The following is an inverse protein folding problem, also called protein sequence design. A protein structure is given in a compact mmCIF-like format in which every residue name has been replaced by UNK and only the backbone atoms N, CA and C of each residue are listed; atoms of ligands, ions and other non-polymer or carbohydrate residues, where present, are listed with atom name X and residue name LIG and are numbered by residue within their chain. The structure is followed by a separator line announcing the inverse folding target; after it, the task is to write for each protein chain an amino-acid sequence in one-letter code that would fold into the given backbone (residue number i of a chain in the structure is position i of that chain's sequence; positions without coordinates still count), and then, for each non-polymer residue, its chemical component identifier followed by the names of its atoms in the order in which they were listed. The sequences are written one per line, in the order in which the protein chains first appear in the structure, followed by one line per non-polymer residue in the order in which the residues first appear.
data_IF_432832230449
#
_entry.id   IF_432832230449
#
_cell.length_a   1.000
_cell.length_b   1.000
_cell.length_c   1.000
_cell.angle_alpha   90.00
_cell.angle_beta   90.00
_cell.angle_gamma   90.00
#
_symmetry.space_group_name_H-M   'P 1'
#
loop_
_entity.id
_entity.type
_entity.pdbx_description
1 polymer ?
#
# COMPACT_ATOMS: atom_id res chain seq x y z
N UNK A 1 -9.86 28.79 41.54
CA UNK A 1 -8.90 27.43 41.59
C UNK A 1 -10.19 26.25 40.88
N UNK A 2 -10.15 25.98 40.10
CA UNK A 2 -10.72 25.09 39.41
C UNK A 2 -9.69 23.48 39.57
N UNK A 3 -10.17 22.88 40.59
CA UNK A 3 -9.09 21.65 40.34
C UNK A 3 -9.93 20.85 39.38
N UNK A 4 -9.24 20.17 38.46
CA UNK A 4 -9.40 19.36 37.30
C UNK A 4 -9.42 18.05 37.95
N UNK A 5 -10.56 17.39 38.08
CA UNK A 5 -11.00 15.88 38.50
C UNK A 5 -10.19 15.38 37.17
N UNK A 6 -8.85 14.77 37.31
CA UNK A 6 -8.73 13.61 36.39
C UNK A 6 -9.55 13.06 36.34
N UNK A 7 -10.61 12.51 35.39
CA UNK A 7 -11.23 11.71 35.62
C UNK A 7 -10.77 10.57 34.45
N UNK A 8 -10.36 9.53 34.72
CA UNK A 8 -10.17 8.59 34.46
C UNK A 8 -9.76 8.38 32.70
N UNK A 9 -8.85 8.33 32.06
CA UNK A 9 -8.87 8.21 30.59
C UNK A 9 -9.51 6.75 30.29
N UNK A 10 -10.55 5.59 29.59
CA UNK A 10 -10.21 4.96 29.44
C UNK A 10 -9.05 4.03 28.28
N UNK A 11 -8.42 3.10 28.37
CA UNK A 11 -7.24 2.72 27.30
C UNK A 11 -7.84 1.20 27.23
N UNK A 12 -7.38 1.00 26.02
CA UNK A 12 -7.50 -0.46 25.35
C UNK A 12 -6.04 -1.11 25.79
N UNK A 13 -6.70 -2.03 26.60
CA UNK A 13 -5.29 -2.81 27.59
C UNK A 13 -3.94 -3.79 26.46
N UNK A 14 -4.76 -3.64 25.46
CA UNK A 14 -3.98 -4.65 24.14
C UNK A 14 -2.76 -3.70 23.86
N UNK A 15 -3.15 -1.82 22.95
CA UNK A 15 -2.38 -1.17 22.20
C UNK A 15 -1.81 -0.49 23.55
N UNK A 16 -2.73 -0.18 25.25
CA UNK A 16 -2.02 0.96 25.74
C UNK A 16 -2.45 2.89 25.02
N UNK A 17 -3.00 2.72 23.96
CA UNK A 17 -3.66 3.75 23.76
C UNK A 17 -5.17 4.19 24.31
N UNK A 18 -5.15 5.32 24.39
CA UNK A 18 -6.90 6.10 25.00
C UNK A 18 -8.04 5.39 23.78
N UNK A 19 -9.04 5.11 24.42
CA UNK A 19 -10.37 4.81 23.74
C UNK A 19 -10.82 5.90 23.10
N UNK A 20 -11.26 6.00 22.09
CA UNK A 20 -12.44 7.30 21.20
C UNK A 20 -13.24 6.93 20.74
N UNK A 21 -14.44 6.57 21.85
CA UNK A 21 -15.75 5.96 21.81
C UNK A 21 -16.86 6.55 20.08
N UNK A 22 -16.61 8.20 19.99
CA UNK A 22 -16.95 8.78 19.11
C UNK A 22 -16.14 8.60 17.75
N UNK A 23 -15.17 8.00 17.33
CA UNK A 23 -14.14 8.49 16.52
C UNK A 23 -13.46 6.96 16.31
N UNK A 24 -13.50 5.89 16.84
CA UNK A 24 -13.02 4.54 16.78
C UNK A 24 -13.72 3.45 17.11
N UNK A 25 -13.93 2.45 16.41
CA UNK A 25 -14.72 1.40 16.57
C UNK A 25 -13.84 0.51 17.43
N UNK A 26 -15.13 0.76 18.92
CA UNK A 26 -15.02 -0.14 19.85
C UNK A 26 -15.79 -1.10 19.96
N UNK A 27 -15.06 -2.47 20.75
CA UNK A 27 -15.72 -3.71 21.04
C UNK A 27 -15.86 -4.20 22.46
N UNK A 28 -17.11 -4.64 22.91
CA UNK A 28 -17.06 -5.30 24.39
C UNK A 28 -17.44 -6.90 24.40
N UNK A 29 -16.40 -7.63 25.25
CA UNK A 29 -17.21 -8.39 25.61
C UNK A 29 -18.11 -8.10 26.89
N UNK A 30 -19.61 -9.22 25.79
CA UNK A 30 -20.15 -9.18 26.48
C UNK A 30 -20.82 -9.63 27.85
N UNK A 31 -19.78 -11.08 28.18
CA UNK A 31 -19.60 -12.02 29.57
C UNK A 31 -18.96 -10.84 30.33
N UNK A 32 -18.05 -10.17 30.16
CA UNK A 32 -17.25 -9.83 31.90
C UNK A 32 -17.02 -7.91 31.44
N UNK A 33 -17.74 -7.35 29.88
CA UNK A 33 -18.08 -6.16 29.92
C UNK A 33 -16.62 -5.04 29.42
N UNK A 34 -15.55 -5.75 29.46
CA UNK A 34 -14.13 -5.17 28.64
C UNK A 34 -14.05 -4.82 27.66
N UNK A 35 -13.56 -3.46 27.12
CA UNK A 35 -13.32 -3.09 26.06
C UNK A 35 -12.57 -2.88 25.17
N UNK A 36 -12.12 -3.34 23.87
CA UNK A 36 -11.41 -2.63 23.47
C UNK A 36 -11.49 -2.10 22.30
N UNK A 37 -10.42 -1.98 21.09
CA UNK A 37 -10.58 -1.17 19.98
C UNK A 37 -10.68 -2.77 18.93
N UNK A 38 -11.91 -2.60 17.80
CA UNK A 38 -12.06 -3.92 17.00
C UNK A 38 -10.80 -4.53 16.73
N UNK A 39 -9.92 -3.45 15.76
CA UNK A 39 -8.88 -4.97 15.30
C UNK A 39 -8.16 -5.39 16.36
N UNK A 40 -7.92 -4.51 17.63
CA UNK A 40 -7.15 -5.12 18.56
C UNK A 40 -7.46 -6.32 19.45
N UNK A 41 -8.76 -6.37 19.86
CA UNK A 41 -9.23 -7.87 19.80
C UNK A 41 -9.63 -9.05 19.46
N UNK A 42 -9.80 -8.44 17.64
CA UNK A 42 -10.05 -9.51 16.54
C UNK A 42 -8.25 -9.94 16.22
N UNK A 43 -7.61 -9.27 16.51
CA UNK A 43 -6.29 -9.99 16.25
C UNK A 43 -5.42 -11.00 17.26
N UNK A 44 -6.18 -10.23 18.96
CA UNK A 44 -5.90 -11.43 19.88
C UNK A 44 -7.03 -12.59 19.90
N UNK A 45 -7.95 -12.62 19.03
CA UNK A 45 -8.75 -13.75 18.98
C UNK A 45 -8.17 -14.61 17.70
N UNK A 46 -7.59 -14.07 16.62
CA UNK A 46 -6.58 -14.72 15.48
C UNK A 46 -5.41 -15.38 16.16
N UNK A 47 -4.72 -14.90 16.92
CA UNK A 47 -3.53 -15.45 17.84
C UNK A 47 -3.84 -16.41 18.73
N UNK A 48 -5.27 -16.42 19.27
CA UNK A 48 -5.06 -17.58 20.29
C UNK A 48 -5.81 -19.07 19.88
N UNK A 49 -6.76 -18.59 18.53
CA UNK A 49 -7.35 -19.48 17.63
C UNK A 49 -6.61 -21.07 17.56
N UNK A 50 -5.05 -20.66 17.60
CA UNK A 50 -3.94 -22.02 17.63
C UNK A 50 -3.89 -22.54 18.98
N UNK A 51 -4.40 -22.45 19.92
CA UNK A 51 -4.69 -22.81 21.22
C UNK A 51 -6.12 -23.03 21.72
N UNK A 52 -6.94 -23.39 20.93
CA UNK A 52 -8.54 -23.38 20.76
C UNK A 52 -9.25 -23.31 21.69
N UNK A 53 -8.94 -21.97 22.62
CA UNK A 53 -10.09 -21.56 23.11
C UNK A 53 -9.42 -19.38 23.36
N UNK A 54 -10.12 -19.20 22.99
CA UNK A 54 -10.38 -17.59 23.23
C UNK A 54 -10.79 -16.85 24.53
N UNK A 55 -10.03 -16.19 25.13
CA UNK A 55 -10.32 -15.57 26.15
C UNK A 55 -10.10 -14.46 26.40
N UNK A 56 -10.62 -12.96 27.24
CA UNK A 56 -10.95 -11.98 27.64
C UNK A 56 -9.18 -11.70 27.71
N UNK A 57 -8.79 -10.78 27.40
CA UNK A 57 -7.30 -10.47 27.82
C UNK A 57 -7.08 -9.53 29.02
N UNK A 58 -7.84 -8.80 29.79
CA UNK A 58 -7.68 -8.47 30.80
C UNK A 58 -8.40 -9.55 32.19
N UNK A 59 -9.94 -10.21 31.93
CA UNK A 59 -9.91 -11.18 33.44
C UNK A 59 -9.72 -12.55 32.61
N UNK A 60 -9.45 -12.94 31.45
CA UNK A 60 -8.78 -14.05 31.33
C UNK A 60 -10.19 -15.34 30.99
N UNK A 61 -11.76 -15.15 31.42
CA UNK A 61 -13.05 -15.28 31.24
C UNK A 61 -12.73 -15.75 29.37
N UNK A 62 -13.13 -17.01 29.67
CA UNK A 62 -13.34 -17.75 28.47
C UNK A 62 -14.99 -17.14 27.53
N UNK A 63 -13.94 -16.79 26.51
CA UNK A 63 -15.15 -16.23 25.35
C UNK A 63 -14.85 -16.56 23.85
N UNK A 64 -16.01 -16.51 23.22
CA UNK A 64 -16.04 -16.75 22.10
C UNK A 64 -16.27 -15.23 20.71
N UNK A 65 -16.36 -15.56 19.90
CA UNK A 65 -16.62 -14.49 19.05
C UNK A 65 -17.90 -13.67 18.86
N UNK A 66 -18.89 -15.00 18.98
CA UNK A 66 -20.27 -14.90 19.41
C UNK A 66 -20.52 -13.77 21.00
N UNK A 67 -19.57 -13.60 21.59
CA UNK A 67 -19.67 -12.92 22.96
C UNK A 67 -18.90 -11.46 22.57
N UNK A 68 -19.02 -10.99 21.48
CA UNK A 68 -18.14 -9.70 21.23
C UNK A 68 -19.41 -8.96 20.47
N UNK A 69 -19.16 -7.98 21.23
CA UNK A 69 -20.58 -6.84 20.37
C UNK A 69 -20.22 -5.62 20.01
N UNK A 70 -20.07 -4.61 18.91
CA UNK A 70 -19.71 -3.52 18.41
C UNK A 70 -20.41 -2.64 19.19
N UNK A 71 -19.81 -1.56 20.33
CA UNK A 71 -20.46 -0.33 20.95
C UNK A 71 -20.89 0.40 19.87
N UNK A 72 -21.97 0.93 19.90
CA UNK A 72 -22.56 2.74 19.86
C UNK A 72 -22.35 3.68 20.49
N UNK A 73 -22.43 4.70 20.76
CA UNK A 73 -21.94 5.91 21.32
C UNK A 73 -23.24 6.86 20.75
N UNK A 74 -24.20 7.35 21.15
CA UNK A 74 -24.93 8.30 21.04
C UNK A 74 -24.47 9.50 21.37
N UNK A 75 -24.10 10.72 21.12
CA UNK A 75 -23.66 11.85 21.80
C UNK A 75 -24.60 12.48 21.90
N UNK A 76 -25.32 13.11 22.65
CA UNK A 76 -26.19 14.17 23.02
C UNK A 76 -24.89 15.48 22.89
N UNK A 77 -24.76 15.99 21.47
CA UNK A 77 -23.72 17.35 20.96
C UNK A 77 -23.41 18.21 22.23
N UNK A 78 -22.65 18.31 22.99
CA UNK A 78 -22.91 19.00 23.59
C UNK A 78 -22.25 20.41 22.60
N UNK A 79 -23.03 21.65 22.79
CA UNK A 79 -22.35 23.11 21.95
C UNK A 79 -21.34 23.41 21.66
N UNK A 80 -20.51 23.02 22.31
CA UNK A 80 -18.90 22.85 22.40
C UNK A 80 -18.12 22.37 21.91
N UNK A 81 -18.31 20.70 21.49
CA UNK A 81 -17.58 19.62 21.06
C UNK A 81 -17.36 19.78 19.68
N UNK A 82 -17.28 20.92 19.08
CA UNK A 82 -17.13 20.93 17.28
C UNK A 82 -15.67 20.69 16.97
N UNK A 83 -14.75 20.30 18.06
CA UNK A 83 -13.32 20.31 17.69
C UNK A 83 -13.25 18.82 17.58
N UNK A 84 -13.49 18.26 16.94
CA UNK A 84 -12.87 17.20 15.95
C UNK A 84 -14.33 16.71 14.13
N UNK A 85 -14.81 17.89 14.05
CA UNK A 85 -15.45 18.00 12.93
C UNK A 85 -15.41 19.38 12.15
N UNK A 86 -14.21 18.82 11.31
CA UNK A 86 -13.78 20.51 10.19
C UNK A 86 -14.93 21.55 10.86
N UNK A 87 -14.59 22.74 10.31
CA UNK A 87 -14.95 23.96 10.12
C UNK A 87 -16.14 24.39 9.50
N UNK A 88 -17.29 23.93 10.01
CA UNK A 88 -18.24 24.89 9.66
C UNK A 88 -18.81 26.31 10.34
N UNK A 89 -17.65 26.62 10.90
CA UNK A 89 -17.64 28.88 10.43
C UNK A 89 -18.09 28.97 9.59
N UNK A 90 -19.78 28.94 9.34
CA UNK A 90 -20.10 29.47 7.72
C UNK A 90 -18.96 29.68 6.23
N UNK A 91 -18.26 28.47 6.15
CA UNK A 91 -17.54 29.04 4.78
C UNK A 91 -18.18 29.45 4.00
N UNK A 92 -17.82 31.08 3.91
CA UNK A 92 -18.03 31.89 3.20
C UNK A 92 -18.16 31.38 1.60
N UNK A 93 -19.25 31.05 1.20
CA UNK A 93 -19.50 30.18 -0.32
C UNK A 93 -18.37 30.74 -0.96
N UNK A 94 -17.64 31.76 -1.08
CA UNK A 94 -16.41 32.65 -1.71
C UNK A 94 -14.84 31.93 -1.84
N UNK A 95 -14.79 31.43 -0.43
CA UNK A 95 -13.62 30.43 0.02
C UNK A 95 -14.05 29.21 -0.61
N UNK A 96 -14.81 28.71 -0.27
CA UNK A 96 -15.43 27.51 -0.96
C UNK A 96 -14.55 27.19 -2.51
N UNK A 97 -15.67 28.12 -3.56
CA UNK A 97 -15.11 28.59 -4.70
C UNK A 97 -13.85 28.60 -4.63
N UNK A 98 -12.88 29.42 -3.87
CA UNK A 98 -11.29 29.51 -4.50
C UNK A 98 -10.81 28.33 -4.15
N UNK A 99 -11.16 27.45 -2.83
CA UNK A 99 -10.61 25.77 -3.00
C UNK A 99 -10.91 25.26 -4.29
N UNK A 100 -12.17 25.26 -4.83
CA UNK A 100 -12.60 24.35 -5.46
C UNK A 100 -11.98 24.99 -7.31
N UNK A 101 -11.87 26.22 -7.56
CA UNK A 101 -11.07 26.65 -8.05
C UNK A 101 -9.27 26.38 -8.61
N UNK A 102 -8.50 26.64 -7.43
CA UNK A 102 -7.30 25.61 -6.79
C UNK A 102 -7.67 24.04 -7.29
N UNK A 103 -8.14 23.73 -6.61
CA UNK A 103 -8.44 22.17 -7.09
C UNK A 103 -8.63 21.56 -8.68
N UNK A 104 -9.33 22.39 -9.57
CA UNK A 104 -9.10 22.43 -10.60
C UNK A 104 -8.61 22.57 -11.33
N UNK A 105 -7.20 23.68 -10.87
CA UNK A 105 -5.93 24.33 -11.61
C UNK A 105 -4.98 22.84 -11.79
N UNK A 106 -4.99 22.01 -10.14
CA UNK A 106 -4.60 21.05 -10.20
C UNK A 106 -4.32 19.89 -10.68
N UNK A 107 -6.21 19.34 -10.73
CA UNK A 107 -6.76 18.35 -11.70
C UNK A 107 -6.07 18.46 -12.54
N UNK A 108 -6.24 19.68 -13.98
CA UNK A 108 -5.77 19.91 -14.95
C UNK A 108 -4.35 20.05 -15.34
N UNK A 109 -3.45 20.39 -14.00
CA UNK A 109 -1.68 20.32 -14.20
C UNK A 109 -1.64 18.68 -14.19
N UNK A 110 -2.07 17.96 -13.08
CA UNK A 110 -2.09 16.64 -12.95
C UNK A 110 -2.38 16.36 -14.34
N UNK A 111 -3.36 15.76 -15.04
CA UNK A 111 -3.95 15.32 -16.34
C UNK A 111 -3.28 15.78 -17.30
N UNK A 112 -2.69 17.00 -17.00
CA UNK A 112 -1.65 17.56 -18.11
C UNK A 112 -0.37 16.82 -18.31
N UNK A 113 0.14 16.47 -16.86
CA UNK A 113 1.45 16.13 -16.49
C UNK A 113 1.28 13.93 -17.10
N UNK A 114 -0.01 13.84 -16.90
CA UNK A 114 -0.22 12.06 -17.41
C UNK A 114 0.09 11.75 -18.62
N UNK A 115 -0.72 12.95 -19.43
CA UNK A 115 -0.64 12.92 -20.52
C UNK A 115 0.37 12.97 -21.93
N UNK A 116 1.63 13.68 -20.78
CA UNK A 116 2.58 13.79 -21.58
C UNK A 116 4.13 12.85 -20.96
N UNK A 117 3.48 11.92 -19.73
CA UNK A 117 4.09 11.07 -19.43
C UNK A 117 3.98 9.64 -20.18
N UNK A 118 2.77 9.92 -20.77
CA UNK A 118 2.35 8.56 -21.75
C UNK A 118 2.54 8.66 -22.48
N UNK A 119 2.55 9.80 -23.17
CA UNK A 119 3.39 10.71 -24.31
C UNK A 119 4.50 9.73 -24.85
N UNK A 120 5.79 10.10 -23.52
CA UNK A 120 7.24 10.27 -22.95
C UNK A 120 7.54 8.69 -23.40
N UNK A 121 6.80 7.66 -23.00
CA UNK A 121 6.31 6.28 -22.62
C UNK A 121 6.50 5.67 -24.27
N UNK A 122 5.24 6.55 -24.40
CA UNK A 122 5.40 5.75 -25.84
C UNK A 122 6.25 6.03 -27.32
N UNK A 123 7.54 7.18 -26.73
CA UNK A 123 8.22 7.34 -27.71
C UNK A 123 9.48 6.78 -27.69
N UNK A 124 9.52 6.74 -25.84
CA UNK A 124 10.70 5.35 -25.96
C UNK A 124 10.42 4.21 -26.13
N UNK A 125 8.88 3.76 -25.56
CA UNK A 125 8.69 2.26 -26.27
C UNK A 125 9.03 2.44 -27.70
N UNK A 126 8.78 3.18 -28.87
CA UNK A 126 8.81 2.86 -30.20
C UNK A 126 10.64 3.01 -30.87
N UNK A 127 11.20 4.02 -29.85
CA UNK A 127 12.53 3.79 -29.75
C UNK A 127 13.06 2.53 -29.31
N UNK A 128 12.93 1.60 -28.29
CA UNK A 128 13.12 0.82 -28.14
C UNK A 128 12.98 -0.31 -29.09
N UNK A 129 11.61 -0.86 -29.46
CA UNK A 129 11.19 -1.20 -30.51
C UNK A 129 11.95 -1.01 -31.92
N UNK A 130 12.41 0.05 -31.96
CA UNK A 130 13.21 0.17 -33.21
C UNK A 130 14.73 -0.20 -33.10
N UNK A 131 15.33 -0.47 -31.81
CA UNK A 131 16.18 -0.85 -31.81
C UNK A 131 16.23 -2.38 -31.37
N UNK A 132 15.60 -2.97 -30.97
CA UNK A 132 15.63 -4.34 -30.92
C UNK A 132 14.92 -5.05 -32.36
N UNK A 133 14.87 -4.13 -32.86
CA UNK A 133 14.88 -4.69 -35.10
C UNK A 133 15.97 -4.74 -35.65
N UNK A 134 17.06 -3.84 -34.98
CA UNK A 134 18.10 -3.89 -35.19
C UNK A 134 19.14 -4.52 -34.55
N UNK A 135 19.02 -5.20 -33.68
CA UNK A 135 20.07 -5.96 -32.74
C UNK A 135 19.98 -7.43 -33.64
N UNK A 136 18.49 -7.67 -33.58
CA UNK A 136 17.75 -9.29 -34.34
C UNK A 136 18.79 -9.19 -35.26
N UNK A 137 18.59 -8.19 -35.97
CA UNK A 137 18.80 -8.41 -37.37
C UNK A 137 20.92 -8.44 -37.59
N UNK A 138 21.38 -7.89 -36.90
CA UNK A 138 22.89 -7.69 -36.72
C UNK A 138 23.52 -8.98 -35.73
N UNK A 139 22.40 -9.99 -34.97
CA UNK A 139 22.59 -10.70 -34.37
C UNK A 139 22.77 -12.05 -35.47
N UNK A 140 21.92 -12.00 -36.55
CA UNK A 140 22.14 -13.05 -37.87
C UNK A 140 23.37 -12.70 -38.48
N UNK A 141 24.01 -11.74 -38.80
CA UNK A 141 24.71 -11.31 -39.31
C UNK A 141 26.12 -11.52 -38.82
N UNK A 142 26.26 -11.76 -36.91
CA UNK A 142 27.70 -12.16 -36.38
C UNK A 142 27.33 -13.47 -36.54
N UNK A 143 26.65 -13.64 -36.32
CA UNK A 143 26.08 -15.85 -36.43
C UNK A 143 26.86 -16.15 -37.52
N UNK A 144 26.33 -15.47 -38.85
CA UNK A 144 27.36 -16.11 -40.14
C UNK A 144 28.44 -15.74 -40.19
N UNK A 145 29.35 -14.57 -39.98
CA UNK A 145 30.72 -14.32 -39.82
C UNK A 145 31.36 -15.38 -38.94
N UNK A 146 30.89 -15.55 -37.74
CA UNK A 146 31.45 -16.37 -37.30
C UNK A 146 32.02 -17.98 -37.92
N UNK A 147 30.28 -18.53 -38.26
CA UNK A 147 30.23 -19.62 -39.17
C UNK A 147 31.33 -19.78 -40.40
N UNK A 148 31.56 -18.63 -41.30
CA UNK A 148 32.36 -18.19 -42.35
C UNK A 148 33.91 -18.14 -41.61
N UNK A 149 34.19 -17.93 -40.22
CA UNK A 149 35.39 -17.57 -39.84
C UNK A 149 35.75 -19.18 -39.32
N UNK A 150 34.90 -20.15 -38.46
CA UNK A 150 35.24 -21.53 -38.30
C UNK A 150 35.33 -21.99 -39.39
N UNK A 151 34.70 -22.14 -40.88
CA UNK A 151 35.03 -22.87 -42.12
C UNK A 151 36.49 -22.33 -42.74
N UNK A 152 37.14 -20.89 -42.74
CA UNK A 152 38.16 -20.74 -43.20
C UNK A 152 39.53 -21.57 -41.88
N UNK A 153 38.95 -21.61 -40.59
CA UNK A 153 40.12 -21.34 -39.81
C UNK A 153 40.00 -23.08 -40.36
N UNK A 154 39.06 -24.36 -40.46
CA UNK A 154 39.32 -25.56 -40.61
C UNK A 154 39.87 -25.77 -42.05
N UNK A 155 39.49 -25.15 -43.13
CA UNK A 155 40.37 -25.12 -44.20
C UNK A 155 41.89 -25.06 -44.31
N UNK A 156 42.23 -24.16 -43.40
CA UNK A 156 43.35 -23.88 -43.48
C UNK A 156 44.36 -24.84 -42.62
N UNK A 157 43.75 -25.60 -41.52
CA UNK A 157 43.97 -26.55 -40.70
C UNK A 157 44.14 -27.91 -41.65
N UNK A 158 43.23 -28.17 -42.72
CA UNK A 158 42.80 -29.27 -44.23
C UNK A 158 44.73 -28.85 -44.64
N UNK A 159 44.65 -27.91 -45.77
CA UNK A 159 45.28 -27.29 -46.32
C UNK A 159 46.94 -27.62 -45.31
N UNK A 160 46.99 -27.47 -44.47
CA UNK A 160 48.48 -27.31 -43.76
C UNK A 160 48.61 -29.23 -43.08
N UNK A 161 47.65 -29.67 -43.35
CA UNK A 161 47.64 -31.71 -43.05
C UNK A 161 48.31 -31.95 -44.33
N UNK A 162 47.35 -31.37 -45.42
CA UNK A 162 47.72 -31.90 -46.67
C UNK A 162 49.37 -31.16 -47.22
N UNK A 163 50.07 -30.30 -46.67
CA UNK A 163 50.82 -29.77 -47.52
C UNK A 163 51.77 -30.38 -46.73
N UNK A 164 51.89 -30.53 -45.45
CA UNK A 164 52.97 -31.30 -43.94
C UNK A 164 52.27 -32.54 -43.61
N UNK A 165 51.52 -33.56 -44.57
CA UNK A 165 51.68 -34.77 -44.20
C UNK A 165 51.80 -35.48 -45.18
N UNK A 166 52.43 -35.33 -46.21
CA UNK A 166 53.20 -36.27 -46.74
C UNK A 166 54.77 -36.05 -46.24
N UNK A 167 55.11 -37.16 -45.21
CA UNK A 167 56.42 -38.09 -45.16
C UNK A 167 55.80 -39.52 -44.76
#
# INVERSE_FOLDING_TARGET
MIGGTSIGKTICSICYEDLKPLVEDLQAISICGHVFHELCLQQWFEYCSSAKKCSCPVCKQSCSASNVNRLYFQSVGDSNDLILSQNVEDEDPRELRGQVQRLEVKVKGLSSLLERQGKELKDVNDQVNSIAFLDTSNIGVISGIEEIRVGISLFYFIFLLILFGCD
#
